data_IF_666764924714
#
_entry.id   IF_666764924714
#
_cell.length_a   1.000
_cell.length_b   1.000
_cell.length_c   1.000
_cell.angle_alpha   90.00
_cell.angle_beta   90.00
_cell.angle_gamma   90.00
#
_symmetry.space_group_name_H-M   'P 1'
#
loop_
_entity.id
_entity.type
_entity.pdbx_description
1 polymer ?
#
# COMPACT_ATOMS: atom_id res chain seq x y z
N UNK A 1 -25.18 -58.65 -58.82
CA UNK A 1 -24.77 -57.02 -58.39
C UNK A 1 -25.48 -57.21 -56.61
N UNK A 2 -24.17 -56.79 -55.98
CA UNK A 2 -24.95 -56.49 -54.96
C UNK A 2 -24.36 -55.28 -54.79
N UNK A 3 -25.37 -54.32 -54.18
CA UNK A 3 -25.50 -53.24 -53.92
C UNK A 3 -24.53 -52.69 -52.46
N UNK A 4 -23.95 -51.72 -52.14
CA UNK A 4 -23.14 -51.08 -51.03
C UNK A 4 -23.95 -50.44 -50.52
N UNK A 5 -24.75 -50.34 -49.40
CA UNK A 5 -25.18 -49.22 -48.54
C UNK A 5 -24.31 -48.55 -48.15
N UNK A 6 -24.69 -47.03 -48.19
CA UNK A 6 -24.09 -45.32 -47.80
C UNK A 6 -23.56 -46.02 -46.13
N UNK A 7 -22.10 -45.97 -45.97
CA UNK A 7 -22.09 -46.14 -44.39
C UNK A 7 -22.20 -43.98 -43.92
N UNK A 8 -22.90 -44.05 -43.20
CA UNK A 8 -23.38 -42.78 -42.53
C UNK A 8 -22.26 -42.64 -41.28
N UNK A 9 -20.99 -41.98 -41.26
CA UNK A 9 -20.26 -41.96 -40.67
C UNK A 9 -21.06 -40.34 -39.50
N UNK A 10 -21.24 -40.60 -37.92
CA UNK A 10 -21.82 -39.90 -37.15
C UNK A 10 -20.58 -39.25 -36.57
N UNK A 11 -20.32 -37.74 -36.92
CA UNK A 11 -19.40 -36.65 -36.09
C UNK A 11 -19.72 -36.63 -34.51
N UNK A 12 -19.54 -37.48 -33.38
CA UNK A 12 -19.77 -37.16 -32.23
C UNK A 12 -18.66 -35.70 -32.12
N UNK A 13 -19.39 -34.50 -32.26
CA UNK A 13 -19.06 -33.33 -31.70
C UNK A 13 -18.96 -33.48 -30.25
N UNK A 14 -17.40 -33.69 -29.59
CA UNK A 14 -17.54 -34.12 -28.26
C UNK A 14 -17.47 -32.17 -27.87
N UNK A 15 -18.25 -31.85 -26.96
CA UNK A 15 -18.76 -30.57 -26.43
C UNK A 15 -17.38 -30.43 -25.13
N UNK A 16 -16.86 -29.72 -25.39
CA UNK A 16 -15.62 -28.91 -24.61
C UNK A 16 -16.34 -28.48 -24.09
N UNK A 17 -16.34 -28.35 -22.40
CA UNK A 17 -16.71 -27.78 -21.19
C UNK A 17 -16.04 -26.42 -20.93
N UNK A 18 -17.29 -25.18 -21.31
CA UNK A 18 -16.77 -24.03 -21.13
C UNK A 18 -16.14 -23.78 -19.91
N UNK A 19 -14.97 -23.42 -19.60
CA UNK A 19 -14.84 -23.15 -18.19
C UNK A 19 -15.32 -21.46 -17.56
N UNK A 20 -15.89 -21.32 -17.39
CA UNK A 20 -16.97 -20.06 -16.45
C UNK A 20 -15.46 -19.56 -15.84
N UNK A 21 -15.57 -17.98 -16.55
CA UNK A 21 -14.70 -17.38 -15.89
C UNK A 21 -14.26 -17.20 -14.57
N UNK A 22 -13.44 -17.35 -13.62
CA UNK A 22 -13.28 -17.52 -12.11
C UNK A 22 -13.59 -16.32 -11.81
N UNK A 23 -14.61 -15.64 -10.99
CA UNK A 23 -15.07 -14.55 -9.92
C UNK A 23 -14.14 -13.71 -8.64
N UNK A 24 -13.19 -14.82 -8.75
CA UNK A 24 -12.03 -14.59 -7.99
C UNK A 24 -10.95 -13.76 -8.52
N UNK A 25 -10.38 -12.89 -7.48
CA UNK A 25 -9.27 -11.85 -7.66
C UNK A 25 -8.02 -12.10 -7.17
N UNK A 26 -7.05 -12.19 -7.84
CA UNK A 26 -5.76 -11.95 -6.71
C UNK A 26 -5.24 -10.70 -6.42
N UNK A 27 -4.99 -10.60 -5.08
CA UNK A 27 -4.60 -9.29 -4.51
C UNK A 27 -2.83 -9.42 -3.98
N UNK A 28 -2.34 -8.58 -4.43
CA UNK A 28 -0.72 -8.37 -3.87
C UNK A 28 -1.08 -7.58 -2.43
N UNK A 29 -0.14 -7.84 -1.73
CA UNK A 29 -0.12 -7.71 -0.29
C UNK A 29 1.30 -7.50 0.04
N UNK A 30 1.51 -6.62 1.32
CA UNK A 30 3.05 -5.98 1.81
C UNK A 30 2.77 -7.27 3.01
N UNK A 31 4.19 -7.96 2.61
CA UNK A 31 4.95 -9.32 3.31
C UNK A 31 5.54 -8.24 4.50
N UNK A 32 5.63 -9.17 5.79
CA UNK A 32 6.40 -9.15 6.97
C UNK A 32 7.95 -8.24 6.45
N UNK A 33 8.71 -8.97 5.59
CA UNK A 33 9.91 -9.20 5.15
C UNK A 33 9.97 -7.49 4.40
N UNK A 34 8.94 -7.66 3.25
CA UNK A 34 9.23 -6.12 2.55
C UNK A 34 8.91 -5.13 3.22
N UNK A 35 7.99 -5.45 4.13
CA UNK A 35 7.69 -3.92 5.43
C UNK A 35 9.01 -3.34 6.20
N UNK A 36 9.58 -4.48 6.78
CA UNK A 36 11.02 -4.23 7.36
C UNK A 36 12.00 -3.78 6.09
N UNK A 37 12.07 -3.84 4.80
CA UNK A 37 13.16 -3.15 3.96
C UNK A 37 12.41 -1.87 4.10
N UNK A 38 11.65 -1.78 3.86
CA UNK A 38 10.81 -0.27 3.73
C UNK A 38 10.76 0.63 4.85
N UNK A 39 10.93 0.23 6.21
CA UNK A 39 10.61 1.14 6.95
C UNK A 39 12.74 0.86 7.36
N UNK A 40 13.36 0.03 7.14
CA UNK A 40 14.86 0.38 7.20
C UNK A 40 15.10 1.48 6.21
N UNK A 41 15.02 1.79 5.39
CA UNK A 41 15.03 2.65 4.05
C UNK A 41 14.94 3.92 4.87
N UNK A 42 13.15 3.96 5.27
CA UNK A 42 12.96 5.12 5.61
C UNK A 42 14.01 5.67 7.11
N UNK A 43 14.21 4.95 8.04
CA UNK A 43 14.90 5.16 9.63
C UNK A 43 16.62 5.41 8.95
N UNK A 44 16.88 5.08 7.71
CA UNK A 44 18.49 5.70 6.98
C UNK A 44 17.85 6.91 7.26
N UNK A 45 17.06 6.91 6.41
CA UNK A 45 16.83 8.70 5.80
C UNK A 45 16.48 9.55 7.32
N UNK A 46 16.12 8.89 8.34
CA UNK A 46 15.90 9.67 9.38
C UNK A 46 17.30 9.88 10.64
N UNK A 47 17.83 9.15 10.35
CA UNK A 47 19.17 9.07 11.21
C UNK A 47 20.11 10.37 10.26
N UNK A 48 19.96 10.21 8.98
CA UNK A 48 20.74 11.25 8.07
C UNK A 48 20.43 12.35 8.58
N UNK A 49 18.95 13.07 9.34
CA UNK A 49 18.32 13.97 9.83
C UNK A 49 18.76 14.54 10.76
N UNK A 50 18.91 13.35 11.90
CA UNK A 50 19.03 13.25 13.06
C UNK A 50 17.23 13.17 13.93
N UNK A 51 16.59 12.73 12.92
CA UNK A 51 15.02 12.80 13.37
C UNK A 51 14.52 11.86 14.03
N UNK A 52 13.93 11.89 15.24
CA UNK A 52 13.22 11.24 15.98
C UNK A 52 11.56 10.75 15.95
N UNK A 53 11.43 9.42 15.06
CA UNK A 53 10.14 9.52 14.80
C UNK A 53 9.28 8.02 14.97
N UNK A 54 8.11 7.69 14.63
CA UNK A 54 7.50 6.87 14.41
C UNK A 54 7.27 6.69 12.93
N UNK A 55 7.63 5.16 12.81
CA UNK A 55 7.81 4.74 10.78
C UNK A 55 6.45 3.76 11.32
N UNK A 56 5.64 3.63 10.39
CA UNK A 56 4.15 2.89 10.17
C UNK A 56 3.93 2.26 8.72
N UNK A 57 4.09 1.10 8.46
CA UNK A 57 3.77 0.70 7.52
C UNK A 57 2.80 -0.18 7.47
N UNK A 58 1.85 0.33 6.95
CA UNK A 58 0.36 -0.61 6.64
C UNK A 58 -0.11 -0.92 5.86
N UNK A 59 -0.70 -2.28 5.97
CA UNK A 59 -1.84 -3.01 4.71
C UNK A 59 -2.86 -1.89 3.65
N UNK A 60 -3.39 -2.22 3.23
CA UNK A 60 -4.54 -1.67 2.04
C UNK A 60 -5.71 -1.10 2.97
N UNK A 61 -6.18 -2.02 3.49
CA UNK A 61 -6.87 -1.50 4.70
C UNK A 61 -6.29 -0.68 5.84
N UNK A 62 -5.51 -0.21 5.92
CA UNK A 62 -4.83 0.82 6.75
C UNK A 62 -4.17 0.01 8.07
N UNK A 63 -4.63 -1.38 8.58
CA UNK A 63 -3.82 -2.14 9.39
C UNK A 63 -2.44 -2.06 9.34
N UNK A 64 -1.56 -1.68 10.79
CA UNK A 64 -0.02 -2.14 10.66
C UNK A 64 0.10 -3.30 10.61
N UNK A 65 1.44 -3.51 9.88
CA UNK A 65 2.08 -4.57 9.58
C UNK A 65 3.21 -4.84 10.65
N UNK A 66 3.96 -3.37 10.34
CA UNK A 66 5.24 -3.07 11.28
C UNK A 66 4.86 -1.54 11.78
N UNK A 67 5.72 -1.65 13.06
CA UNK A 67 5.96 -0.28 13.28
C UNK A 67 6.97 -0.20 14.03
N UNK A 68 8.13 1.03 13.87
CA UNK A 68 9.37 0.66 15.04
C UNK A 68 8.70 2.68 15.28
N UNK A 69 9.25 2.61 16.89
CA UNK A 69 9.12 3.73 17.07
C UNK A 69 10.35 4.44 17.92
N UNK A 70 11.25 5.04 16.48
CA UNK A 70 12.67 5.52 17.53
C UNK A 70 12.81 6.25 18.78
N UNK A 71 14.19 5.63 19.25
CA UNK A 71 14.30 6.15 20.41
C UNK A 71 14.12 7.78 20.89
N UNK A 72 13.20 8.40 21.81
CA UNK A 72 13.45 9.50 22.05
C UNK A 72 12.17 9.85 21.34
N UNK A 73 11.37 9.41 20.56
CA UNK A 73 10.46 9.52 19.79
C UNK A 73 9.29 10.33 20.84
N UNK A 74 8.44 11.42 20.52
CA UNK A 74 7.48 11.56 21.49
C UNK A 74 6.02 10.57 21.40
N UNK A 75 5.25 10.22 22.23
CA UNK A 75 4.37 9.09 22.68
C UNK A 75 3.00 9.36 21.41
N UNK A 76 2.89 10.64 21.62
CA UNK A 76 1.78 10.98 20.34
C UNK A 76 2.31 10.80 18.84
N UNK A 77 3.13 10.60 18.47
CA UNK A 77 3.60 10.31 17.55
C UNK A 77 3.18 8.61 16.72
N UNK A 78 2.59 7.80 18.04
CA UNK A 78 2.51 6.67 17.40
C UNK A 78 1.17 6.50 16.86
N UNK A 79 0.23 7.47 17.40
CA UNK A 79 -1.24 7.38 16.94
C UNK A 79 -1.19 8.36 15.29
N UNK A 80 -0.42 9.35 15.74
CA UNK A 80 0.06 10.18 14.59
C UNK A 80 0.04 9.31 12.99
N UNK A 81 1.32 8.66 13.73
CA UNK A 81 2.14 7.78 12.60
C UNK A 81 0.63 6.92 11.75
N UNK A 82 -0.08 6.04 12.62
CA UNK A 82 -0.70 4.55 12.15
C UNK A 82 -2.14 5.78 11.28
N UNK A 83 -2.51 6.95 12.12
CA UNK A 83 -3.11 7.78 11.45
C UNK A 83 -3.02 8.04 9.87
N UNK A 84 -1.69 8.78 9.89
CA UNK A 84 -1.27 9.52 8.35
C UNK A 84 -0.85 8.18 7.06
N UNK A 85 -0.35 6.84 7.82
CA UNK A 85 -0.46 5.97 7.12
C UNK A 85 -1.58 5.28 6.74
N UNK A 86 -2.93 4.81 7.55
CA UNK A 86 -4.10 4.40 7.23
C UNK A 86 -4.82 5.71 6.17
N UNK A 87 -4.32 6.60 6.33
CA UNK A 87 -5.25 8.25 5.28
C UNK A 87 -4.79 7.60 3.96
N UNK A 88 -3.45 7.49 3.63
CA UNK A 88 -2.71 7.35 2.73
C UNK A 88 -3.27 5.81 2.00
N UNK A 89 -3.21 4.89 2.73
CA UNK A 89 -3.47 3.72 2.08
C UNK A 89 -5.40 3.70 2.03
N UNK A 90 -6.20 3.59 2.71
CA UNK A 90 -7.38 3.60 2.26
C UNK A 90 -8.00 4.26 1.28
N UNK A 91 -7.41 6.04 1.16
CA UNK A 91 -7.55 7.16 0.54
C UNK A 91 -6.78 7.10 -1.02
N UNK A 92 -5.96 6.37 -1.31
CA UNK A 92 -4.84 5.67 -2.35
C UNK A 92 -4.18 6.77 -2.52
N UNK A 93 -4.03 8.08 -1.99
CA UNK A 93 -2.66 9.27 -2.06
C UNK A 93 -2.41 9.86 -0.78
N UNK A 94 -1.70 11.01 -1.16
CA UNK A 94 -0.62 11.30 0.02
C UNK A 94 -1.56 11.87 1.13
N UNK A 95 -1.50 11.66 2.65
CA UNK A 95 -2.35 12.48 3.54
C UNK A 95 -2.05 13.91 3.66
N UNK A 96 -0.92 14.13 2.83
CA UNK A 96 -1.00 15.69 2.33
C UNK A 96 -2.23 16.84 1.52
N UNK A 97 -2.61 15.29 0.95
CA UNK A 97 -3.56 16.31 0.01
C UNK A 97 -4.81 16.81 0.79
N UNK A 98 -5.16 16.35 2.31
CA UNK A 98 -6.08 16.51 2.94
C UNK A 98 -5.75 17.49 3.79
N UNK A 99 -4.51 17.42 4.62
CA UNK A 99 -3.84 18.56 4.68
C UNK A 99 -4.39 20.07 4.15
N UNK A 100 -3.70 19.78 3.02
CA UNK A 100 -4.15 20.80 1.66
C UNK A 100 -5.44 21.60 1.64
N UNK A 101 -6.09 20.22 1.36
CA UNK A 101 -7.74 20.65 1.37
C UNK A 101 -8.11 21.52 2.69
N UNK A 102 -7.68 20.99 3.90
CA UNK A 102 -8.55 21.53 5.27
C UNK A 102 -7.70 23.14 5.03
N UNK A 103 -6.34 23.71 4.75
CA UNK A 103 -5.46 24.60 4.66
C UNK A 103 -6.28 26.01 3.65
N UNK A 104 -6.79 25.46 2.74
CA UNK A 104 -8.07 26.18 1.55
C UNK A 104 -9.17 26.29 1.78
N UNK A 105 -9.64 26.03 2.94
CA UNK A 105 -10.69 26.09 3.35
C UNK A 105 -11.89 24.80 3.15
N UNK A 106 -11.67 24.06 2.79
CA UNK A 106 -12.12 22.85 2.71
C UNK A 106 -12.32 21.56 4.15
N UNK A 107 -12.66 22.54 5.23
CA UNK A 107 -12.82 21.73 6.47
C UNK A 107 -13.48 20.70 6.80
N UNK A 108 -14.72 20.54 5.63
CA UNK A 108 -15.83 19.17 5.39
C UNK A 108 -14.12 17.66 5.80
N UNK A 109 -13.14 17.63 4.96
CA UNK A 109 -11.81 16.93 5.43
C UNK A 109 -12.01 16.62 6.39
N UNK A 110 -12.08 16.88 7.22
CA UNK A 110 -11.77 16.82 8.98
C UNK A 110 -12.50 15.76 9.34
N UNK A 111 -14.26 15.75 8.62
CA UNK A 111 -15.35 14.78 8.90
C UNK A 111 -14.91 12.97 7.92
N UNK A 112 -14.33 13.50 7.15
CA UNK A 112 -13.89 12.09 6.32
C UNK A 112 -13.77 10.59 7.70
N UNK A 113 -14.14 10.04 7.53
CA UNK A 113 -14.20 8.55 8.27
C UNK A 113 -12.61 7.93 7.67
N UNK A 114 -12.17 7.61 9.13
CA UNK A 114 -10.69 7.30 9.07
C UNK A 114 -9.72 7.91 8.52
N UNK A 115 -9.25 9.17 8.19
CA UNK A 115 -8.65 10.18 7.74
C UNK A 115 -7.95 11.02 8.72
N UNK A 116 -7.01 10.92 9.33
CA UNK A 116 -6.06 11.57 9.39
C UNK A 116 -4.99 12.95 8.51
N UNK A 117 -5.77 14.44 8.27
CA UNK A 117 -5.26 14.86 7.19
C UNK A 117 -3.94 15.84 7.97
N UNK A 118 -2.71 14.54 7.88
CA UNK A 118 -1.60 15.95 8.22
C UNK A 118 -0.54 14.85 7.41
N UNK A 119 0.33 15.78 6.76
CA UNK A 119 1.32 15.49 5.77
C UNK A 119 2.17 14.48 6.09
N UNK A 120 2.95 13.12 5.29
CA UNK A 120 3.90 12.37 6.34
C UNK A 120 3.10 11.15 6.01
N UNK A 121 2.09 10.60 5.31
CA UNK A 121 1.46 9.46 4.92
C UNK A 121 1.71 9.31 3.55
N UNK A 122 2.38 8.42 2.88
CA UNK A 122 2.63 8.14 1.73
C UNK A 122 2.62 6.55 1.21
N UNK A 123 1.72 6.68 -0.25
CA UNK A 123 1.27 5.04 -0.43
C UNK A 123 2.46 4.34 -1.10
N UNK A 124 2.01 3.36 -0.88
CA UNK A 124 3.05 2.47 -1.39
C UNK A 124 2.17 1.24 -2.64
N UNK A 125 3.05 1.97 -3.79
CA UNK A 125 2.26 1.33 -5.16
C UNK A 125 2.97 -0.24 -5.27
N UNK A 126 2.45 -0.89 -6.01
CA UNK A 126 3.08 -2.22 -6.96
C UNK A 126 2.18 -2.22 -8.08
N UNK A 127 2.66 -2.81 -9.10
CA UNK A 127 2.00 -2.73 -10.71
C UNK A 127 0.83 -1.74 -10.71
N UNK A 128 1.03 -0.25 -10.36
CA UNK A 128 -0.52 0.40 -10.31
C UNK A 128 -1.17 0.67 -10.17
N UNK A 129 -1.19 -0.13 -8.74
CA UNK A 129 -2.23 -0.65 -7.21
C UNK A 129 -1.67 -0.14 -6.15
N UNK A 130 -2.12 0.85 -5.18
CA UNK A 130 -2.07 0.97 -3.88
C UNK A 130 -2.31 -0.16 -3.61
N UNK A 131 -1.29 -0.71 -2.41
CA UNK A 131 -1.56 -2.13 -1.80
C UNK A 131 -1.02 -1.98 -0.31
N UNK A 132 -0.68 -0.81 0.13
CA UNK A 132 -0.42 -0.60 1.63
C UNK A 132 -0.39 1.00 1.60
N UNK A 133 0.60 1.32 2.71
CA UNK A 133 1.26 3.23 2.87
C UNK A 133 2.50 2.85 4.03
N UNK A 134 2.96 3.87 4.01
CA UNK A 134 3.98 4.26 5.04
C UNK A 134 3.61 5.18 5.89
N UNK A 135 3.56 5.84 6.90
CA UNK A 135 3.31 6.92 7.46
C UNK A 135 4.42 7.26 8.75
N UNK A 136 4.45 8.54 8.34
CA UNK A 136 6.00 8.93 9.81
C UNK A 136 5.26 9.70 10.66
N UNK A 137 5.83 10.04 11.55
CA UNK A 137 5.11 11.13 12.71
C UNK A 137 6.72 11.21 13.69
N UNK A 138 6.83 12.75 13.71
CA UNK A 138 7.45 13.00 15.35
C UNK A 138 8.29 14.36 14.48
N UNK A 139 8.51 15.31 13.61
CA UNK A 139 9.33 16.15 13.25
C UNK A 139 8.69 17.28 12.41
N UNK A 140 8.69 17.89 11.88
CA UNK A 140 8.15 18.58 10.38
C UNK A 140 7.55 17.96 9.88
N UNK A 141 6.03 18.74 9.43
CA UNK A 141 5.00 17.96 8.65
C UNK A 141 5.84 17.46 7.58
N UNK A 142 6.65 18.06 6.74
CA UNK A 142 7.49 18.41 5.39
C UNK A 142 8.56 16.97 6.10
N UNK A 143 9.76 16.94 6.77
CA UNK A 143 10.44 16.10 7.18
C UNK A 143 9.97 14.90 7.31
N UNK A 144 8.58 14.90 8.04
CA UNK A 144 7.75 13.64 7.99
C UNK A 144 7.67 12.93 6.76
N UNK A 145 7.09 13.64 5.83
CA UNK A 145 6.99 13.40 4.46
C UNK A 145 7.99 12.72 3.63
N UNK A 146 9.23 13.57 3.70
CA UNK A 146 10.65 13.02 3.04
C UNK A 146 11.18 11.99 3.66
N UNK A 147 10.98 11.73 5.20
CA UNK A 147 11.17 10.11 5.26
C UNK A 147 10.30 9.00 5.06
N UNK A 148 9.02 9.31 4.93
CA UNK A 148 7.88 8.29 4.19
C UNK A 148 8.47 8.00 2.79
N UNK A 149 8.58 9.16 1.93
CA UNK A 149 9.24 9.02 0.65
C UNK A 149 10.16 8.39 0.21
N UNK A 150 11.13 8.12 1.18
CA UNK A 150 12.43 7.39 1.32
C UNK A 150 11.92 5.87 1.46
N UNK A 151 10.88 5.77 2.35
CA UNK A 151 10.49 4.32 2.69
C UNK A 151 9.97 3.44 1.72
N UNK A 152 9.15 4.81 0.74
CA UNK A 152 8.05 4.44 0.11
C UNK A 152 8.94 3.67 -1.66
N UNK A 153 9.99 4.84 -1.50
CA UNK A 153 10.80 4.43 -2.68
C UNK A 153 11.70 3.35 -2.63
N UNK A 154 11.94 2.88 -1.70
CA UNK A 154 12.42 1.14 -1.48
C UNK A 154 11.44 0.06 -2.02
N UNK A 155 10.35 0.58 -1.81
CA UNK A 155 9.20 -0.63 -1.71
C UNK A 155 8.79 -1.37 -3.16
N UNK A 156 9.00 -1.16 -4.38
CA UNK A 156 9.47 -1.72 -5.55
C UNK A 156 10.48 -2.51 -5.53
N UNK A 157 11.53 -2.42 -4.70
CA UNK A 157 13.17 -3.88 -4.77
C UNK A 157 12.68 -4.51 -3.83
N UNK A 158 11.84 -4.36 -2.25
CA UNK A 158 11.37 -4.86 -1.06
C UNK A 158 10.40 -6.12 -2.01
N UNK A 159 9.35 -5.59 -2.51
CA UNK A 159 8.60 -6.19 -3.13
C UNK A 159 8.81 -7.62 -4.18
N UNK A 160 9.90 -7.39 -4.87
CA UNK A 160 10.53 -7.80 -5.71
C UNK A 160 11.16 -9.12 -5.18
N UNK A 161 11.70 -8.65 -3.97
CA UNK A 161 12.68 -9.70 -3.01
C UNK A 161 14.01 -8.99 -3.56
N UNK A 162 14.25 -8.58 -4.31
CA UNK A 162 15.63 -7.12 -4.34
C UNK A 162 16.48 -7.13 -3.30
N UNK A 163 17.52 -7.63 -3.12
CA UNK A 163 18.24 -6.98 -1.63
C UNK A 163 19.29 -5.46 -1.70
N UNK A 164 19.08 -4.48 -1.21
CA UNK A 164 19.25 -2.93 -1.28
C UNK A 164 21.01 -3.29 -1.69
#
# INVERSE_FOLDING_TARGET
>A
MRALGPIVMALLLAAIPEVAPSQTSTKHIISLEAAKKIAAAAEVEAAKRGSTVVIVVVDDGGYPILLHRLNDTQVASVEVGIGKARTAAIFRRPSKVFEDQVREGRVAALALPGATPLQGGVPIEFEGRVIGAIGVSGNTPQEDEEIALAGAAAADGALRGENP
#
